data_IF_272709184929
#
_entry.id   IF_272709184929
#
_cell.length_a   1.000
_cell.length_b   1.000
_cell.length_c   1.000
_cell.angle_alpha   90.00
_cell.angle_beta   90.00
_cell.angle_gamma   90.00
#
_symmetry.space_group_name_H-M   'P 1'
#
loop_
_entity.id
_entity.type
_entity.pdbx_description
1 polymer ?
#
# COMPACT_ATOMS: atom_id res chain seq x y z
N UNK A 1 -17.20 24.85 -2.33
CA UNK A 1 -17.06 24.63 -2.16
C UNK A 1 -16.71 23.46 -2.40
N UNK A 2 -16.44 23.00 -2.51
CA UNK A 2 -16.58 22.12 -2.67
C UNK A 2 -16.09 21.23 -2.56
N UNK A 3 -15.44 21.18 -2.36
CA UNK A 3 -14.49 20.20 -2.32
C UNK A 3 -14.85 19.22 -1.88
N UNK A 4 -15.50 19.06 -1.84
CA UNK A 4 -15.71 17.51 -1.61
C UNK A 4 -15.22 16.96 -2.52
N UNK A 5 -15.56 17.72 -3.15
CA UNK A 5 -15.77 16.49 -3.99
C UNK A 5 -14.58 15.55 -4.23
N UNK A 6 -13.78 15.79 -3.33
CA UNK A 6 -12.97 14.56 -3.34
C UNK A 6 -13.65 13.72 -3.17
N UNK A 7 -13.83 12.97 -3.96
CA UNK A 7 -14.29 11.71 -3.51
C UNK A 7 -13.93 10.91 -3.98
N UNK A 8 -13.13 10.51 -3.32
CA UNK A 8 -12.85 9.33 -3.20
C UNK A 8 -13.37 8.24 -3.67
N UNK A 9 -13.26 7.51 -4.75
CA UNK A 9 -13.61 6.88 -5.47
C UNK A 9 -13.01 5.53 -4.54
N UNK A 10 -14.04 4.90 -4.23
CA UNK A 10 -13.73 3.88 -3.82
C UNK A 10 -13.86 2.66 -4.93
N UNK A 11 -13.69 1.93 -5.16
CA UNK A 11 -13.49 0.96 -6.20
C UNK A 11 -14.49 0.00 -5.61
N UNK A 12 -15.73 -0.04 -6.19
CA UNK A 12 -16.10 -1.03 -6.06
C UNK A 12 -16.00 -2.57 -6.50
N UNK A 13 -15.48 -3.30 -5.78
CA UNK A 13 -14.91 -3.96 -6.79
C UNK A 13 -15.22 -5.16 -6.27
N UNK A 14 -15.65 -6.30 -7.05
CA UNK A 14 -16.45 -6.95 -7.12
C UNK A 14 -15.38 -8.08 -6.99
N UNK A 15 -14.54 -8.77 -7.39
CA UNK A 15 -13.48 -9.78 -7.26
C UNK A 15 -12.65 -9.01 -5.78
N UNK A 16 -13.23 -9.61 -4.27
CA UNK A 16 -11.82 -9.63 -3.95
C UNK A 16 -11.18 -9.88 -3.95
N UNK A 17 -10.71 -10.73 -4.23
CA UNK A 17 -9.38 -11.49 -4.71
C UNK A 17 -8.18 -10.54 -5.16
N UNK A 18 -8.50 -10.48 -6.20
CA UNK A 18 -7.91 -9.49 -7.73
C UNK A 18 -7.93 -8.21 -6.80
N UNK A 19 -8.87 -7.75 -6.03
CA UNK A 19 -8.86 -6.43 -5.53
C UNK A 19 -8.06 -6.15 -4.14
N UNK A 20 -8.06 -7.39 -3.93
CA UNK A 20 -7.38 -7.45 -2.59
C UNK A 20 -5.49 -7.25 -2.78
N UNK A 21 -5.22 -7.78 -3.82
CA UNK A 21 -3.93 -7.86 -4.51
C UNK A 21 -3.43 -6.65 -5.24
N UNK A 22 -4.84 -6.20 -5.85
CA UNK A 22 -4.62 -5.21 -6.88
C UNK A 22 -3.66 -3.85 -5.34
N UNK A 23 -4.57 -3.76 -4.30
CA UNK A 23 -4.57 -2.79 -3.11
C UNK A 23 -3.55 -2.82 -2.99
N UNK A 24 -3.05 -4.27 -2.65
CA UNK A 24 -1.45 -4.69 -1.47
C UNK A 24 -0.42 -3.90 -2.34
N UNK A 25 -0.52 -4.32 -4.02
CA UNK A 25 0.32 -3.54 -4.96
C UNK A 25 0.82 -2.11 -5.42
N UNK A 26 -0.55 -1.61 -5.00
CA UNK A 26 -0.54 -0.20 -4.98
C UNK A 26 -0.05 0.34 -3.50
N UNK A 27 -0.44 0.05 -2.49
CA UNK A 27 0.20 -0.03 -0.93
C UNK A 27 1.74 -0.13 -1.10
N UNK A 28 2.26 -1.28 -1.33
CA UNK A 28 3.46 -1.64 -1.75
C UNK A 28 4.05 -0.13 -1.90
N UNK A 29 3.39 0.09 -3.54
CA UNK A 29 4.31 1.11 -4.19
C UNK A 29 4.74 2.48 -3.78
N UNK A 30 3.12 2.52 -3.06
CA UNK A 30 3.42 4.10 -2.26
C UNK A 30 4.27 3.87 -1.02
N UNK A 31 3.58 2.68 -0.52
CA UNK A 31 5.12 2.70 0.88
C UNK A 31 6.94 3.09 0.24
N UNK A 32 6.84 2.51 -0.70
CA UNK A 32 8.53 2.44 -0.67
C UNK A 32 8.61 3.97 -1.27
N UNK A 33 7.41 4.64 -2.12
CA UNK A 33 7.89 5.91 -2.53
C UNK A 33 8.02 6.73 -0.92
N UNK A 34 7.07 6.29 0.02
CA UNK A 34 7.15 7.59 1.17
C UNK A 34 8.32 7.11 1.86
N UNK A 35 8.74 5.76 2.48
CA UNK A 35 9.83 5.10 3.04
C UNK A 35 10.95 5.86 2.31
N UNK A 36 11.41 6.21 0.98
CA UNK A 36 12.28 6.87 0.09
C UNK A 36 12.36 8.26 0.70
N UNK A 37 11.10 9.07 0.52
CA UNK A 37 10.78 10.13 1.11
C UNK A 37 11.23 10.81 2.94
N UNK A 38 10.86 9.60 3.78
CA UNK A 38 11.08 9.25 4.84
C UNK A 38 12.77 9.13 5.19
N UNK A 39 13.58 8.63 4.22
CA UNK A 39 14.97 8.12 3.95
C UNK A 39 15.78 9.83 4.25
N UNK A 40 15.35 10.38 3.19
CA UNK A 40 15.36 11.80 2.66
C UNK A 40 15.91 12.78 3.65
N UNK A 41 14.75 12.64 4.36
CA UNK A 41 14.55 13.39 5.55
C UNK A 41 15.03 13.12 7.23
N UNK A 42 15.71 12.31 6.82
CA UNK A 42 16.34 11.50 8.22
C UNK A 42 14.96 11.12 9.35
N UNK A 43 13.64 10.31 9.11
CA UNK A 43 12.88 10.23 9.54
C UNK A 43 13.40 8.70 9.69
N UNK A 44 14.15 7.95 10.18
CA UNK A 44 14.56 6.64 10.36
C UNK A 44 13.71 5.60 10.92
N UNK A 45 13.03 5.77 12.10
CA UNK A 45 11.73 5.17 12.46
C UNK A 45 11.12 4.90 11.64
N UNK A 46 10.68 6.08 10.82
CA UNK A 46 9.14 6.26 9.86
C UNK A 46 8.98 5.50 8.90
N UNK A 47 10.74 5.06 8.57
CA UNK A 47 11.39 4.57 7.13
C UNK A 47 11.45 3.40 7.26
N UNK A 48 12.16 3.15 8.48
CA UNK A 48 11.42 1.59 9.20
C UNK A 48 10.24 0.93 9.10
N UNK A 49 9.27 1.68 9.80
CA UNK A 49 7.74 0.93 9.58
C UNK A 49 6.87 1.19 8.09
N UNK A 50 7.79 2.33 7.36
CA UNK A 50 7.19 1.89 5.98
C UNK A 50 7.77 0.94 5.32
N UNK A 51 8.55 0.57 5.34
CA UNK A 51 9.71 -0.57 4.53
C UNK A 51 8.69 -2.15 5.08
N UNK A 52 8.24 -1.63 6.54
CA UNK A 52 8.06 -3.04 7.04
C UNK A 52 6.44 -2.90 5.99
N UNK A 53 5.49 -1.39 6.07
CA UNK A 53 4.54 -1.92 5.72
C UNK A 53 4.61 -2.70 3.97
N UNK A 54 5.83 -2.22 3.09
CA UNK A 54 6.13 -2.65 2.11
C UNK A 54 6.25 -4.26 1.92
N UNK A 55 6.54 -4.34 2.91
CA UNK A 55 7.23 -5.96 3.02
C UNK A 55 5.79 -6.72 2.81
N UNK A 56 4.97 -6.31 3.95
CA UNK A 56 3.76 -6.52 4.50
C UNK A 56 2.90 -6.96 2.71
N UNK A 57 2.74 -5.63 2.37
CA UNK A 57 1.94 -5.70 0.93
C UNK A 57 2.67 -6.68 0.17
N UNK A 58 3.85 -6.75 0.01
CA UNK A 58 4.30 -7.51 -1.39
C UNK A 58 3.83 -8.81 -0.77
N UNK A 59 4.07 -9.28 0.11
CA UNK A 59 3.21 -10.74 0.65
C UNK A 59 2.14 -10.80 0.73
N UNK A 60 1.13 -9.72 0.15
CA UNK A 60 0.25 -10.01 -0.24
C UNK A 60 0.03 -10.36 -1.37
N UNK A 61 0.78 -9.63 -2.15
CA UNK A 61 -0.01 -9.79 -3.60
C UNK A 61 1.01 -10.64 -4.30
N UNK A 62 1.37 -11.55 -3.57
CA UNK A 62 1.55 -13.05 -4.31
C UNK A 62 0.52 -13.60 -4.08
N UNK A 63 -0.37 -13.33 -2.97
CA UNK A 63 -1.67 -13.91 -3.27
C UNK A 63 -1.04 -15.06 -1.89
N UNK A 64 -2.00 -16.14 -1.57
CA UNK A 64 -2.09 -17.11 -0.64
C UNK A 64 -0.36 -18.04 -1.09
N UNK A 65 -0.20 -18.46 0.09
CA UNK A 65 0.91 -19.10 -0.21
C UNK A 65 0.99 -20.39 -0.14
N UNK A 66 0.93 -21.44 -0.82
CA UNK A 66 0.42 -22.76 -0.60
C UNK A 66 1.31 -22.73 0.55
N UNK A 67 0.50 -23.87 1.20
CA UNK A 67 1.17 -24.57 1.56
C UNK A 67 1.04 -23.40 3.18
N UNK A 68 0.56 -22.83 3.03
CA UNK A 68 0.52 -22.02 4.52
C UNK A 68 -1.27 -21.72 4.49
#
# INVERSE_FOLDING_TARGET
>A
MPAAAITVVQPSTPAEGDDRAAAACYVATLSADLAAIAKRHGLDTLCYILDMARLEAENLTRGPRPGS
#
